data_IF_424886884428
#
_entry.id   IF_424886884428
#
_cell.length_a   1.000
_cell.length_b   1.000
_cell.length_c   1.000
_cell.angle_alpha   90.00
_cell.angle_beta   90.00
_cell.angle_gamma   90.00
#
_symmetry.space_group_name_H-M   'P 1'
#
loop_
_entity.id
_entity.type
_entity.pdbx_description
1 polymer ?
#
# COMPACT_ATOMS: atom_id res chain seq x y z
N UNK A 1 -8.79 2.60 26.02
CA UNK A 1 -7.51 2.76 25.26
C UNK A 1 -8.01 3.77 24.06
N UNK A 2 -6.99 4.77 24.58
CA UNK A 2 -7.15 6.00 23.31
C UNK A 2 -6.52 6.14 22.08
N UNK A 3 -6.66 5.81 20.98
CA UNK A 3 -6.68 5.77 19.71
C UNK A 3 -6.40 7.27 18.89
N UNK A 4 -5.27 7.69 18.37
CA UNK A 4 -5.55 8.98 17.51
C UNK A 4 -5.42 8.72 16.14
N UNK A 5 -5.99 9.17 15.21
CA UNK A 5 -6.26 8.70 13.47
C UNK A 5 -5.85 10.24 12.76
N UNK A 6 -4.51 10.41 12.47
CA UNK A 6 -3.92 11.12 11.57
C UNK A 6 -4.69 11.15 10.19
N UNK A 7 -5.21 12.32 10.22
CA UNK A 7 -5.91 12.39 8.38
C UNK A 7 -7.17 11.55 8.45
N UNK A 8 -8.07 11.30 8.86
CA UNK A 8 -8.80 10.42 9.58
C UNK A 8 -10.04 10.30 8.12
N UNK A 9 -10.44 11.42 7.50
CA UNK A 9 -10.66 11.85 6.45
C UNK A 9 -10.43 11.34 4.89
N UNK A 10 -8.93 10.74 4.70
CA UNK A 10 -8.42 10.45 3.35
C UNK A 10 -6.96 9.29 3.86
N UNK A 11 -7.22 8.09 2.82
CA UNK A 11 -8.65 7.72 1.74
C UNK A 11 -9.78 8.04 2.00
N UNK A 12 -10.49 8.32 1.49
CA UNK A 12 -12.24 8.21 1.88
C UNK A 12 -13.15 7.08 2.30
N UNK A 13 -12.48 6.06 2.05
CA UNK A 13 -12.59 4.46 2.41
C UNK A 13 -12.11 4.50 3.76
N UNK A 14 -11.03 5.26 4.34
CA UNK A 14 -10.17 4.83 5.50
C UNK A 14 -11.40 5.50 6.90
N UNK A 15 -12.89 6.03 6.77
CA UNK A 15 -13.48 6.35 8.00
C UNK A 15 -13.87 4.88 8.53
N UNK A 16 -14.02 3.73 7.61
CA UNK A 16 -14.00 2.64 8.55
C UNK A 16 -13.30 2.16 9.28
N UNK A 17 -12.16 2.07 9.37
CA UNK A 17 -10.80 1.82 10.75
C UNK A 17 -11.81 2.82 11.80
N UNK A 18 -12.03 3.94 11.89
CA UNK A 18 -12.12 4.67 12.66
C UNK A 18 -13.92 3.97 13.59
N UNK A 19 -14.78 4.08 12.71
CA UNK A 19 -16.10 3.39 12.55
C UNK A 19 -16.21 1.93 13.28
N UNK A 20 -15.55 0.82 12.78
CA UNK A 20 -15.24 -0.41 13.83
C UNK A 20 -14.15 -0.14 14.85
N UNK A 21 -13.23 0.96 15.23
CA UNK A 21 -12.67 1.14 16.60
C UNK A 21 -13.81 1.39 17.60
N UNK A 22 -14.51 2.04 17.25
CA UNK A 22 -15.42 3.11 17.98
C UNK A 22 -16.31 1.65 18.71
N UNK A 23 -16.79 0.40 17.75
CA UNK A 23 -17.43 -0.42 17.80
C UNK A 23 -16.95 -1.28 18.93
N UNK A 24 -15.60 -1.49 19.24
CA UNK A 24 -14.71 -2.20 19.84
C UNK A 24 -14.63 -1.30 20.89
N UNK A 25 -15.36 -0.18 21.27
CA UNK A 25 -14.90 0.19 22.59
C UNK A 25 -13.80 1.07 22.59
N UNK A 26 -13.12 1.63 21.56
CA UNK A 26 -11.95 2.36 21.46
C UNK A 26 -12.66 4.01 21.32
N UNK A 27 -11.80 4.60 22.60
CA UNK A 27 -11.95 5.93 22.39
C UNK A 27 -11.09 6.61 21.26
N UNK A 28 -11.81 7.12 19.61
CA UNK A 28 -11.25 7.26 18.71
C UNK A 28 -11.18 9.17 18.45
N UNK A 29 -9.86 9.31 17.82
CA UNK A 29 -9.96 10.74 18.57
C UNK A 29 -8.87 11.38 16.97
N UNK A 30 -9.33 12.08 16.44
CA UNK A 30 -8.88 12.46 14.89
C UNK A 30 -8.22 14.08 14.86
N UNK A 31 -7.36 13.87 13.72
CA UNK A 31 -6.33 15.11 14.61
C UNK A 31 -6.35 15.35 12.77
N UNK A 32 -6.72 16.36 11.81
CA UNK A 32 -6.56 16.51 10.65
C UNK A 32 -6.70 18.42 10.28
N UNK A 33 -6.40 18.75 9.13
CA UNK A 33 -6.32 19.84 8.49
C UNK A 33 -7.65 20.45 7.80
N UNK A 34 -8.48 19.03 7.40
CA UNK A 34 -10.10 19.39 7.07
C UNK A 34 -10.94 20.03 8.15
N UNK A 35 -11.83 20.69 7.64
CA UNK A 35 -13.12 21.40 8.48
C UNK A 35 -13.70 20.24 8.91
N UNK A 36 -14.14 20.39 10.00
CA UNK A 36 -15.52 19.08 10.47
C UNK A 36 -16.57 19.07 9.68
N UNK A 37 -16.98 20.12 9.41
CA UNK A 37 -18.55 20.30 8.05
C UNK A 37 -17.62 19.37 7.06
N UNK A 38 -17.04 19.53 6.49
CA UNK A 38 -16.77 18.84 5.39
C UNK A 38 -16.08 17.03 5.26
N UNK A 39 -16.40 16.81 7.04
CA UNK A 39 -16.05 15.27 7.18
C UNK A 39 -17.59 14.64 6.33
N UNK A 40 -17.40 13.40 6.50
CA UNK A 40 -18.70 13.04 5.97
C UNK A 40 -19.34 12.38 7.20
N UNK A 41 -20.45 12.19 7.31
CA UNK A 41 -21.53 11.80 8.63
C UNK A 41 -21.19 10.42 9.60
N UNK A 42 -20.14 9.66 8.81
CA UNK A 42 -20.04 8.41 9.21
C UNK A 42 -18.82 8.50 10.14
N UNK A 43 -18.38 9.21 9.42
CA UNK A 43 -16.50 9.36 10.39
C UNK A 43 -16.68 10.25 11.41
N UNK A 44 -17.47 11.50 11.04
CA UNK A 44 -18.17 12.33 12.16
C UNK A 44 -18.39 11.44 13.70
N UNK A 45 -19.46 10.60 13.13
CA UNK A 45 -20.32 9.73 13.89
C UNK A 45 -19.37 8.77 15.01
N UNK A 46 -18.32 8.49 14.00
CA UNK A 46 -17.65 7.43 14.87
C UNK A 46 -15.90 8.15 15.82
N UNK A 47 -15.79 9.13 15.67
CA UNK A 47 -14.72 10.04 16.18
C UNK A 47 -15.51 10.39 17.83
N UNK A 48 -15.18 10.61 18.89
CA UNK A 48 -15.07 10.78 19.91
C UNK A 48 -14.79 12.38 20.40
N UNK A 49 -13.29 12.67 19.31
CA UNK A 49 -13.33 14.56 19.60
C UNK A 49 -12.25 14.24 18.58
N UNK A 50 -12.36 15.47 17.53
CA UNK A 50 -11.76 16.22 16.44
C UNK A 50 -11.40 17.61 16.74
N UNK A 51 -9.58 17.27 16.77
CA UNK A 51 -8.66 18.37 16.48
C UNK A 51 -8.21 18.83 15.32
N UNK A 52 -9.13 20.30 14.71
CA UNK A 52 -8.39 20.51 13.78
C UNK A 52 -7.04 21.45 13.74
N UNK A 53 -5.90 21.07 12.87
CA UNK A 53 -4.97 21.97 13.14
C UNK A 53 -4.72 22.86 11.61
N UNK A 54 -4.54 23.76 10.92
CA UNK A 54 -3.91 24.36 10.45
C UNK A 54 -3.92 24.07 8.92
N UNK A 55 -2.45 23.27 9.33
CA UNK A 55 -1.55 22.43 8.15
C UNK A 55 -0.91 21.37 9.11
N UNK A 56 -1.39 20.69 8.41
CA UNK A 56 -0.69 19.10 8.84
C UNK A 56 0.74 18.36 8.80
N UNK A 57 1.42 19.60 8.14
CA UNK A 57 2.95 19.47 7.62
C UNK A 57 3.10 20.37 8.55
N UNK A 58 2.92 21.15 9.62
CA UNK A 58 3.27 22.17 10.79
C UNK A 58 3.61 20.81 11.78
N UNK A 59 4.72 20.04 12.05
CA UNK A 59 4.75 19.38 13.27
C UNK A 59 4.37 19.84 14.70
N UNK A 60 4.50 21.41 15.02
CA UNK A 60 4.69 21.83 16.04
C UNK A 60 3.15 21.90 16.56
N UNK A 61 2.43 22.18 15.17
CA UNK A 61 0.64 22.12 14.99
C UNK A 61 0.27 20.58 15.95
N UNK A 62 0.83 19.49 15.38
CA UNK A 62 0.43 18.07 15.43
C UNK A 62 1.10 17.69 16.80
N UNK A 63 2.13 17.97 17.64
CA UNK A 63 2.34 18.21 18.86
C UNK A 63 1.64 18.78 20.19
N UNK A 64 0.98 19.91 19.53
CA UNK A 64 0.55 20.41 20.45
C UNK A 64 -1.27 20.31 20.54
N UNK A 65 -1.59 19.16 19.26
CA UNK A 65 -2.93 18.68 19.39
C UNK A 65 -2.94 17.76 19.93
N UNK A 66 -1.59 16.53 19.78
CA UNK A 66 -1.71 15.40 20.41
C UNK A 66 -1.50 16.12 22.28
N UNK A 67 -0.80 16.79 22.87
CA UNK A 67 -0.70 17.53 24.07
C UNK A 67 -1.89 17.96 24.81
N UNK A 68 -2.88 18.72 24.01
CA UNK A 68 -4.59 18.80 24.39
C UNK A 68 -4.99 17.57 24.43
N UNK A 69 -4.83 16.81 23.36
CA UNK A 69 -6.14 15.28 23.57
C UNK A 69 -5.33 14.53 24.80
N UNK A 70 -4.10 14.44 25.14
CA UNK A 70 -3.50 14.09 26.16
C UNK A 70 -4.03 14.55 27.39
N UNK A 71 -4.07 15.75 27.61
CA UNK A 71 -4.52 16.26 28.74
C UNK A 71 -5.63 16.03 29.23
N UNK A 72 -6.78 16.04 27.98
CA UNK A 72 -7.89 16.20 27.55
C UNK A 72 -8.33 14.25 28.03
N UNK A 73 -7.90 13.28 27.55
CA UNK A 73 -8.12 11.88 27.66
C UNK A 73 -7.55 11.09 28.05
N UNK A 74 -6.01 11.28 28.68
CA UNK A 74 -5.30 10.48 29.36
C UNK A 74 -4.46 10.22 27.87
N UNK A 75 -3.44 9.29 28.44
CA UNK A 75 -2.10 8.46 27.66
C UNK A 75 -2.84 8.05 26.48
N UNK A 76 -2.03 8.80 25.35
CA UNK A 76 -2.63 8.25 23.91
C UNK A 76 -2.24 6.70 23.51
N UNK A 77 -2.47 5.70 23.25
CA UNK A 77 -2.02 4.38 23.36
C UNK A 77 -1.56 3.90 21.92
N UNK A 78 -2.51 4.64 20.95
CA UNK A 78 -1.75 4.50 19.59
C UNK A 78 -2.25 5.22 18.84
N UNK A 79 -1.64 5.30 17.53
CA UNK A 79 -1.86 6.33 16.74
C UNK A 79 -1.07 5.99 14.99
N UNK A 80 -2.64 6.52 13.93
CA UNK A 80 -2.15 5.87 12.73
C UNK A 80 -2.53 6.36 11.79
N UNK A 81 -2.19 6.56 10.69
CA UNK A 81 -3.41 7.15 9.43
C UNK A 81 -3.92 5.51 8.48
N UNK A 82 -2.91 5.23 8.32
CA UNK A 82 -2.76 3.77 7.47
C UNK A 82 -2.08 4.39 5.78
N UNK A 83 -1.84 5.56 6.67
CA UNK A 83 -0.97 5.56 4.75
C UNK A 83 0.64 6.40 4.71
N UNK A 84 0.83 5.90 3.72
CA UNK A 84 2.13 6.08 3.40
C UNK A 84 2.87 7.33 3.45
N UNK A 85 2.02 8.37 3.58
CA UNK A 85 2.38 9.04 3.58
C UNK A 85 2.95 10.34 4.99
N UNK A 86 2.22 9.88 5.74
CA UNK A 86 2.24 10.72 6.76
C UNK A 86 3.19 9.44 7.93
N UNK A 87 3.61 8.58 7.11
CA UNK A 87 4.41 7.12 8.19
C UNK A 87 5.44 7.93 8.87
N UNK A 88 6.15 8.94 8.44
CA UNK A 88 7.35 9.93 9.50
C UNK A 88 6.85 10.55 10.36
N UNK A 89 5.99 11.17 9.87
CA UNK A 89 5.31 12.05 11.15
C UNK A 89 4.65 11.15 12.05
N UNK A 90 3.98 10.12 12.02
CA UNK A 90 3.59 9.33 12.97
C UNK A 90 4.18 8.51 13.74
N UNK A 91 5.54 7.71 12.96
CA UNK A 91 6.46 7.60 13.48
C UNK A 91 7.91 8.58 14.59
N UNK A 92 7.47 10.02 14.27
CA UNK A 92 7.70 10.92 15.42
C UNK A 92 6.75 11.80 16.67
N UNK A 93 5.71 11.63 16.32
CA UNK A 93 5.08 11.59 16.95
C UNK A 93 4.71 10.67 18.13
N UNK A 94 4.80 9.63 17.64
CA UNK A 94 5.41 7.78 18.44
C UNK A 94 6.35 8.12 19.42
N UNK A 95 7.13 9.10 18.76
CA UNK A 95 8.48 8.89 19.41
C UNK A 95 8.69 9.85 20.64
N UNK A 96 8.20 10.99 20.38
CA UNK A 96 7.51 11.73 21.25
C UNK A 96 6.85 11.57 22.31
N UNK A 97 5.77 11.33 21.81
CA UNK A 97 4.31 10.72 23.01
C UNK A 97 5.09 8.99 23.90
N UNK A 98 5.70 8.85 22.96
CA UNK A 98 6.30 7.35 23.61
C UNK A 98 4.71 6.92 23.63
N UNK A 99 4.34 6.50 22.21
CA UNK A 99 3.10 6.03 21.59
C UNK A 99 3.86 4.53 21.24
N UNK A 100 3.04 3.45 21.23
CA UNK A 100 3.41 1.83 20.63
C UNK A 100 3.10 2.30 18.86
N UNK A 101 3.92 1.10 18.46
CA UNK A 101 4.30 1.25 16.70
C UNK A 101 5.38 1.66 16.88
N UNK A 102 5.68 1.91 15.39
CA UNK A 102 7.28 1.97 14.03
C UNK A 102 7.23 3.57 14.50
N UNK A 103 8.44 4.22 15.19
CA UNK A 103 9.10 4.87 15.41
C UNK A 103 10.39 5.72 14.53
N UNK A 104 11.02 6.97 14.64
CA UNK A 104 11.77 6.97 13.91
C UNK A 104 12.92 6.55 13.32
N UNK A 105 13.99 5.57 14.54
CA UNK A 105 14.37 4.81 14.21
C UNK A 105 14.34 3.33 12.96
N UNK A 106 13.18 3.37 13.32
CA UNK A 106 12.58 2.44 11.80
C UNK A 106 12.63 2.91 10.60
N UNK A 107 12.53 4.28 10.63
CA UNK A 107 12.10 4.55 9.48
C UNK A 107 13.18 4.77 8.21
N UNK A 108 14.46 4.61 8.42
CA UNK A 108 15.46 3.99 7.65
C UNK A 108 15.37 3.13 6.68
N UNK A 109 14.92 2.27 7.38
CA UNK A 109 14.77 0.58 6.92
C UNK A 109 13.60 0.20 6.06
N UNK A 110 12.53 1.17 6.19
CA UNK A 110 10.77 1.24 6.03
C UNK A 110 11.03 2.20 4.60
N UNK A 111 11.47 3.26 4.31
CA UNK A 111 11.66 4.37 3.87
C UNK A 111 12.78 4.60 3.13
N UNK A 112 14.12 4.38 3.16
CA UNK A 112 14.84 3.74 2.13
C UNK A 112 15.38 3.17 1.22
N UNK A 113 14.42 3.00 0.02
CA UNK A 113 15.39 1.48 -0.87
C UNK A 113 16.56 0.90 -0.70
N UNK A 114 17.70 1.64 -0.75
CA UNK A 114 18.85 1.32 -0.42
C UNK A 114 18.82 0.61 1.21
N UNK A 115 18.55 0.99 1.70
CA UNK A 115 18.37 0.36 3.42
C UNK A 115 17.30 -0.47 3.37
N UNK A 116 16.06 -0.86 2.53
CA UNK A 116 15.11 -1.68 2.46
C UNK A 116 16.04 -3.18 1.83
N UNK A 117 16.71 -2.95 1.07
CA UNK A 117 17.66 -3.93 0.25
C UNK A 117 18.75 -5.17 1.24
N UNK A 118 19.21 -3.89 1.94
CA UNK A 118 19.67 -4.65 3.23
C UNK A 118 18.87 -5.44 4.01
N UNK A 119 17.53 -4.66 4.59
CA UNK A 119 16.95 -5.88 5.27
C UNK A 119 17.10 -6.85 4.05
N UNK A 120 16.41 -7.03 2.84
CA UNK A 120 16.02 -8.27 2.10
C UNK A 120 17.18 -9.13 2.39
N UNK A 121 18.35 -8.46 1.98
CA UNK A 121 19.66 -9.59 1.89
C UNK A 121 19.64 -10.58 3.65
N UNK A 122 19.72 -9.68 4.45
CA UNK A 122 19.64 -10.14 5.74
C UNK A 122 18.41 -11.63 5.65
N UNK A 123 17.38 -10.83 5.24
CA UNK A 123 16.05 -12.37 5.15
C UNK A 123 16.21 -13.29 4.61
N UNK A 124 17.77 -13.23 3.48
CA UNK A 124 18.03 -14.32 2.76
C UNK A 124 17.17 -14.18 1.60
N UNK A 125 16.56 -12.66 0.94
CA UNK A 125 15.93 -12.92 -0.21
C UNK A 125 16.63 -12.31 -1.20
N UNK A 126 16.16 -12.49 -2.20
CA UNK A 126 16.85 -12.19 -3.62
C UNK A 126 16.82 -10.50 -3.96
N UNK A 127 17.76 -9.91 -4.19
CA UNK A 127 17.31 -8.28 -4.87
C UNK A 127 17.97 -8.01 -6.07
N UNK A 128 17.62 -7.33 -6.77
CA UNK A 128 18.34 -6.61 -7.79
C UNK A 128 19.59 -5.50 -7.54
N UNK A 129 20.40 -6.17 -7.79
CA UNK A 129 22.08 -5.51 -7.94
C UNK A 129 22.12 -4.04 -8.55
N UNK A 130 22.12 -3.52 -6.94
CA UNK A 130 22.39 -1.98 -7.51
C UNK A 130 23.13 -1.17 -6.31
N UNK A 131 22.77 0.50 -6.48
CA UNK A 131 23.37 1.24 -5.28
C UNK A 131 22.86 2.47 -5.55
N UNK A 132 23.03 3.24 -4.56
CA UNK A 132 22.72 4.94 -4.56
C UNK A 132 24.12 5.34 -5.18
N UNK A 133 23.83 5.86 -6.53
CA UNK A 133 24.88 6.23 -7.42
C UNK A 133 24.69 7.75 -7.77
N UNK A 134 25.69 8.83 -7.67
CA UNK A 134 25.89 10.13 -7.17
C UNK A 134 25.92 10.70 -8.71
N UNK A 135 26.75 9.77 -9.44
CA UNK A 135 27.54 10.24 -10.31
C UNK A 135 27.64 9.42 -11.54
N UNK A 136 27.85 10.04 -12.68
CA UNK A 136 27.69 8.93 -14.36
C UNK A 136 29.10 7.87 -13.85
N UNK A 137 30.46 8.53 -13.71
CA UNK A 137 31.45 7.68 -13.45
C UNK A 137 31.20 5.76 -12.71
N UNK A 138 30.40 6.19 -11.45
CA UNK A 138 29.88 4.94 -10.99
C UNK A 138 28.83 4.74 -11.57
N UNK A 139 27.74 5.08 -12.48
CA UNK A 139 26.91 4.20 -12.97
C UNK A 139 27.43 3.51 -14.24
N UNK A 140 28.47 3.80 -14.67
CA UNK A 140 29.24 3.13 -15.48
C UNK A 140 29.77 2.14 -15.17
N UNK A 141 30.41 2.04 -14.22
CA UNK A 141 30.49 0.92 -13.43
C UNK A 141 30.12 -0.24 -13.05
N UNK A 142 28.76 0.70 -12.19
CA UNK A 142 27.61 -0.73 -12.51
C UNK A 142 27.00 -1.46 -13.47
N UNK A 143 26.97 -0.66 -14.56
CA UNK A 143 26.93 -1.28 -16.15
C UNK A 143 27.66 -1.86 -16.76
N UNK A 144 28.87 -2.07 -16.26
CA UNK A 144 29.96 -3.40 -16.51
C UNK A 144 28.92 -4.42 -15.82
N UNK A 145 29.18 -4.07 -14.79
CA UNK A 145 28.73 -5.35 -13.46
C UNK A 145 27.12 -5.88 -13.90
N UNK A 146 26.47 -5.18 -14.55
CA UNK A 146 24.88 -5.81 -14.81
C UNK A 146 24.51 -5.65 -16.30
N UNK A 147 24.83 -4.82 -17.24
CA UNK A 147 24.48 -4.25 -18.33
C UNK A 147 23.69 -3.60 -18.10
N UNK A 148 22.52 -3.51 -19.43
CA UNK A 148 21.59 -2.58 -19.78
C UNK A 148 20.67 -3.75 -19.63
N UNK A 149 19.14 -3.29 -18.99
CA UNK A 149 18.24 -2.08 -19.23
C UNK A 149 18.88 -1.94 -17.61
N UNK A 150 18.73 -0.42 -17.08
CA UNK A 150 19.05 -0.20 -15.83
C UNK A 150 17.41 0.60 -15.02
N UNK A 151 17.65 0.55 -14.06
CA UNK A 151 16.20 1.25 -13.31
C UNK A 151 16.92 2.13 -12.61
N UNK A 152 16.59 3.10 -13.14
CA UNK A 152 16.75 4.48 -11.20
C UNK A 152 15.75 4.68 -11.13
N UNK A 153 15.47 4.53 -9.79
CA UNK A 153 14.20 5.13 -9.20
C UNK A 153 14.94 5.81 -7.42
N UNK A 154 13.52 6.93 -7.15
CA UNK A 154 14.45 7.76 -6.05
C UNK A 154 14.40 6.57 -5.03
N UNK A 155 15.47 6.64 -4.23
CA UNK A 155 15.63 6.11 -2.46
C UNK A 155 15.02 6.55 -1.56
N UNK A 156 14.40 7.67 -1.54
CA UNK A 156 13.02 7.54 -0.84
C UNK A 156 12.06 8.45 -2.12
N UNK A 157 11.18 7.75 -1.76
CA UNK A 157 9.50 8.01 -2.37
C UNK A 157 8.80 6.81 -2.46
N UNK A 158 7.67 7.11 -2.74
CA UNK A 158 6.38 6.24 -3.20
C UNK A 158 6.19 5.99 -4.60
N UNK A 159 5.40 4.68 -4.91
CA UNK A 159 5.07 4.74 -6.36
C UNK A 159 5.84 4.87 -7.24
N UNK A 160 5.85 4.29 -8.54
CA UNK A 160 6.80 4.76 -9.56
C UNK A 160 7.05 6.02 -10.15
N UNK A 161 6.73 6.89 -9.56
CA UNK A 161 6.96 8.56 -9.81
C UNK A 161 8.57 9.00 -9.87
N UNK A 162 9.02 9.39 -10.82
CA UNK A 162 10.56 9.75 -11.56
C UNK A 162 11.30 7.58 -11.14
N UNK A 163 10.93 7.71 -11.67
CA UNK A 163 11.19 6.41 -12.20
C UNK A 163 11.55 6.36 -13.30
N UNK A 164 12.88 5.81 -13.93
CA UNK A 164 13.35 5.64 -15.42
C UNK A 164 14.13 4.39 -15.31
N UNK A 165 13.44 3.97 -17.04
CA UNK A 165 14.38 2.94 -17.57
C UNK A 165 15.27 3.05 -18.12
N UNK A 166 16.80 3.15 -18.22
CA UNK A 166 17.61 3.44 -18.55
C UNK A 166 18.08 1.80 -19.67
N UNK A 167 18.19 2.50 -20.98
CA UNK A 167 18.42 1.28 -21.87
C UNK A 167 19.72 1.10 -22.87
N UNK A 168 20.29 2.71 -22.78
CA UNK A 168 21.44 3.00 -23.29
C UNK A 168 22.69 4.03 -22.22
N UNK A 169 23.80 4.06 -23.24
CA UNK A 169 24.66 5.26 -22.03
C UNK A 169 24.19 6.28 -22.79
N UNK A 170 23.56 6.33 -23.92
CA UNK A 170 23.29 8.20 -23.83
C UNK A 170 21.97 8.69 -22.71
N UNK A 171 21.43 7.78 -23.04
CA UNK A 171 20.25 7.74 -21.74
C UNK A 171 20.48 7.96 -20.56
N UNK A 172 21.44 6.59 -20.23
CA UNK A 172 22.57 7.41 -18.96
C UNK A 172 23.00 8.79 -18.52
N UNK A 173 23.63 9.21 -19.08
CA UNK A 173 23.95 10.44 -19.03
C UNK A 173 23.12 11.78 -19.59
N UNK A 174 22.41 11.36 -20.10
CA UNK A 174 21.24 12.07 -20.38
C UNK A 174 20.20 12.11 -18.40
N UNK A 175 20.08 11.13 -18.34
CA UNK A 175 19.42 10.83 -16.47
C UNK A 175 20.65 12.09 -15.84
N UNK A 176 21.68 11.69 -15.73
CA UNK A 176 22.28 12.38 -14.53
C UNK A 176 22.60 13.97 -15.03
N UNK A 177 22.03 14.63 -16.30
CA UNK A 177 22.21 16.31 -16.93
C UNK A 177 20.63 16.51 -16.08
N UNK A 178 19.62 15.68 -16.60
CA UNK A 178 18.13 16.22 -16.37
C UNK A 178 17.39 15.79 -14.41
N UNK A 179 18.15 14.68 -14.11
CA UNK A 179 17.28 13.71 -12.94
C UNK A 179 16.81 15.35 -11.68
N UNK A 180 15.93 15.11 -10.93
CA UNK A 180 15.48 15.81 -9.40
C UNK A 180 17.45 15.86 -8.98
N UNK A 181 17.58 16.62 -7.80
CA UNK A 181 18.64 17.00 -6.88
C UNK A 181 18.39 15.98 -5.74
N UNK A 182 18.04 14.62 -5.84
CA UNK A 182 17.76 13.87 -4.60
C UNK A 182 18.64 12.66 -5.29
N UNK A 183 18.84 11.53 -3.93
CA UNK A 183 19.78 10.28 -4.13
C UNK A 183 18.51 9.53 -5.18
N UNK A 184 19.39 8.68 -5.79
CA UNK A 184 18.91 7.75 -6.91
C UNK A 184 19.20 6.42 -6.77
N UNK A 185 18.63 5.58 -6.60
CA UNK A 185 18.95 3.77 -6.30
C UNK A 185 18.92 3.52 -8.30
N UNK A 186 20.29 3.24 -8.49
CA UNK A 186 20.54 2.57 -9.48
C UNK A 186 20.46 1.12 -9.50
N UNK A 187 19.72 0.44 -10.19
CA UNK A 187 19.70 -1.13 -10.33
C UNK A 187 19.66 -2.03 -11.45
N UNK A 188 20.02 -2.78 -11.86
CA UNK A 188 19.58 -4.02 -12.80
C UNK A 188 17.92 -3.90 -12.67
N UNK A 189 17.66 -4.10 -14.13
CA UNK A 189 16.17 -4.26 -14.63
C UNK A 189 15.44 -5.94 -13.93
N UNK A 190 14.81 -6.16 -13.59
CA UNK A 190 14.88 -7.37 -13.41
C UNK A 190 13.30 -7.87 -14.38
N UNK A 191 13.53 -8.32 -15.05
CA UNK A 191 12.27 -8.53 -15.88
C UNK A 191 11.27 -9.98 -15.08
N UNK A 192 10.33 -9.00 -14.86
CA UNK A 192 8.97 -10.30 -14.38
C UNK A 192 8.16 -9.98 -14.00
N UNK A 193 6.79 -10.75 -13.67
CA UNK A 193 5.63 -9.91 -13.09
C UNK A 193 5.29 -9.61 -11.20
N UNK A 194 5.32 -8.85 -11.48
CA UNK A 194 4.35 -8.31 -9.82
C UNK A 194 3.87 -9.00 -9.27
N UNK A 195 3.89 -9.54 -7.84
CA UNK A 195 3.12 -10.52 -7.24
C UNK A 195 3.22 -9.68 -5.57
N UNK A 196 2.37 -9.69 -4.70
CA UNK A 196 2.83 -8.66 -3.53
C UNK A 196 2.54 -10.34 -2.16
N UNK A 197 3.16 -10.20 -1.25
CA UNK A 197 2.56 -10.57 -0.06
C UNK A 197 1.59 -9.69 1.13
N UNK A 198 0.91 -9.81 0.98
CA UNK A 198 -0.40 -8.65 1.83
C UNK A 198 -0.43 -9.88 3.42
N UNK A 199 -0.93 -8.56 4.20
CA UNK A 199 -1.46 -9.43 5.04
C UNK A 199 -1.51 -8.04 6.42
N UNK A 200 -2.14 -8.96 7.33
CA UNK A 200 -2.58 -8.26 8.25
C UNK A 200 -1.80 -8.93 9.93
N UNK A 201 -1.14 -8.58 10.52
CA UNK A 201 0.05 -8.77 11.77
C UNK A 201 -0.43 -8.15 13.25
N UNK A 202 -0.70 -9.60 14.08
CA UNK A 202 -1.08 -8.97 15.43
C UNK A 202 0.24 -8.31 16.03
N UNK A 203 -0.33 -8.42 17.39
CA UNK A 203 0.97 -7.64 18.24
C UNK A 203 2.48 -8.45 18.25
N UNK A 204 2.33 -9.82 18.38
CA UNK A 204 3.56 -10.40 18.67
C UNK A 204 3.89 -10.72 17.43
N UNK A 205 3.55 -10.30 16.14
CA UNK A 205 4.23 -10.35 14.51
C UNK A 205 3.76 -11.48 14.12
N UNK A 206 2.93 -12.12 14.71
CA UNK A 206 1.91 -12.85 13.66
C UNK A 206 1.48 -12.79 12.52
N UNK A 207 1.14 -13.26 11.40
CA UNK A 207 0.05 -12.98 10.33
C UNK A 207 -1.06 -13.95 10.47
N UNK A 208 -2.42 -13.01 11.06
CA UNK A 208 -3.77 -13.31 11.27
C UNK A 208 -4.17 -13.29 9.95
N UNK A 209 -4.03 -12.79 8.67
CA UNK A 209 -4.64 -12.88 7.61
C UNK A 209 -3.16 -12.59 6.46
N UNK A 210 -3.39 -13.29 5.19
CA UNK A 210 -2.69 -13.47 4.35
C UNK A 210 -3.20 -13.27 3.13
N UNK A 211 -2.26 -12.40 2.30
CA UNK A 211 -3.32 -12.59 1.08
C UNK A 211 -2.07 -12.15 -0.47
N UNK A 212 -2.51 -12.35 -1.72
CA UNK A 212 -1.43 -12.18 -2.66
C UNK A 212 -2.09 -11.53 -3.76
N UNK A 213 -1.42 -10.45 -4.68
CA UNK A 213 -2.23 -9.79 -5.82
C UNK A 213 -0.98 -10.31 -7.34
N UNK A 214 -1.86 -10.19 -8.01
CA UNK A 214 -1.30 -9.89 -9.44
C UNK A 214 -1.50 -8.97 -10.15
N UNK A 215 -0.50 -8.32 -10.61
CA UNK A 215 -1.20 -7.46 -11.62
C UNK A 215 -1.40 -7.72 -12.96
N UNK A 216 -2.04 -7.41 -14.05
CA UNK A 216 -1.95 -7.30 -15.63
C UNK A 216 -0.59 -6.74 -16.24
N UNK A 217 -0.31 -5.50 -15.85
CA UNK A 217 1.10 -5.02 -15.87
C UNK A 217 1.59 -4.71 -14.55
N UNK A 218 2.82 -4.14 -15.13
CA UNK A 218 3.87 -3.35 -14.07
C UNK A 218 2.60 -1.84 -13.99
N UNK A 219 2.94 -1.29 -12.45
CA UNK A 219 2.42 0.21 -11.95
C UNK A 219 2.75 1.13 -12.79
N UNK A 220 4.31 0.73 -13.12
CA UNK A 220 5.10 1.61 -13.98
C UNK A 220 4.83 2.11 -15.41
N UNK A 221 5.05 0.76 -16.07
CA UNK A 221 4.52 0.98 -17.56
C UNK A 221 2.97 1.02 -17.67
N UNK A 222 2.14 0.84 -16.91
CA UNK A 222 0.43 1.50 -16.96
C UNK A 222 0.38 2.82 -16.64
N UNK A 223 1.78 3.67 -15.96
CA UNK A 223 1.12 4.99 -15.71
C UNK A 223 2.16 5.33 -16.75
N UNK A 224 3.21 5.04 -17.33
CA UNK A 224 3.51 5.66 -18.34
C UNK A 224 3.38 5.51 -19.76
N UNK A 225 2.60 4.09 -19.83
CA UNK A 225 1.61 4.28 -20.87
C UNK A 225 0.06 4.44 -21.31
N UNK A 226 -0.39 5.25 -19.97
CA UNK A 226 -1.30 5.67 -20.13
C UNK A 226 -2.40 4.09 -19.72
N UNK A 227 -1.64 3.60 -19.90
CA UNK A 227 -2.59 1.98 -20.03
C UNK A 227 -3.66 1.62 -19.08
N UNK A 228 -4.70 0.62 -19.30
CA UNK A 228 -5.45 -0.02 -18.60
C UNK A 228 -4.97 -1.04 -17.63
N UNK A 229 -4.95 -0.56 -15.87
CA UNK A 229 -4.63 -1.63 -15.36
C UNK A 229 -5.95 -2.80 -14.50
N UNK A 230 -5.55 -4.27 -14.19
CA UNK A 230 -6.81 -4.81 -13.72
C UNK A 230 -5.49 -5.61 -12.77
N UNK A 231 -6.24 -6.00 -11.47
CA UNK A 231 -5.26 -6.75 -10.72
C UNK A 231 -6.53 -7.78 -9.79
N UNK A 232 -5.94 -8.67 -9.23
CA UNK A 232 -6.43 -9.68 -8.69
C UNK A 232 -5.89 -10.39 -7.64
N UNK A 233 -6.88 -11.05 -6.68
CA UNK A 233 -5.82 -11.63 -5.29
C UNK A 233 -6.14 -12.96 -5.87
N UNK A 234 -5.42 -13.82 -5.55
CA UNK A 234 -4.80 -15.15 -5.60
C UNK A 234 -6.14 -15.85 -4.26
N UNK A 235 -6.19 -17.15 -4.82
CA UNK A 235 -6.86 -17.99 -3.96
C UNK A 235 -6.03 -19.08 -3.36
N UNK A 236 -4.91 -19.26 -3.92
CA UNK A 236 -3.80 -19.96 -3.38
C UNK A 236 -1.99 -19.03 -3.36
N UNK A 237 -1.52 -18.50 -2.21
CA UNK A 237 -0.46 -17.93 -2.23
C UNK A 237 0.57 -19.08 -2.33
N UNK A 238 1.54 -18.83 -3.61
CA UNK A 238 2.36 -19.82 -4.21
C UNK A 238 3.67 -20.28 -3.18
N UNK A 239 3.78 -21.18 -2.58
CA UNK A 239 4.24 -21.38 -1.16
C UNK A 239 5.90 -20.75 -1.16
N UNK A 240 6.55 -20.85 -2.44
CA UNK A 240 8.06 -20.08 -2.28
C UNK A 240 7.47 -18.52 -2.01
N UNK A 241 6.43 -18.39 -2.00
CA UNK A 241 6.14 -16.30 -2.29
C UNK A 241 6.06 -16.10 -0.54
N UNK A 242 5.06 -17.07 -0.02
CA UNK A 242 4.70 -17.08 1.10
C UNK A 242 5.68 -17.62 2.13
N UNK A 243 6.78 -18.50 1.43
CA UNK A 243 7.97 -18.94 2.68
C UNK A 243 8.64 -17.15 2.81
N UNK A 244 9.10 -16.83 1.59
CA UNK A 244 9.73 -15.43 1.26
C UNK A 244 9.17 -14.32 2.08
N UNK A 245 7.64 -14.31 2.32
CA UNK A 245 6.93 -13.22 2.39
C UNK A 245 6.92 -13.44 4.20
N UNK A 246 7.13 -14.53 4.66
CA UNK A 246 7.27 -14.71 5.95
C UNK A 246 8.36 -14.36 6.73
N UNK A 247 9.34 -14.42 6.17
CA UNK A 247 10.50 -14.16 6.36
C UNK A 247 11.58 -12.92 6.38
N UNK A 248 10.60 -11.36 5.36
CA UNK A 248 10.18 -10.67 5.34
C UNK A 248 9.49 -9.96 6.45
N UNK A 249 8.48 -10.84 6.44
CA UNK A 249 7.73 -10.26 7.85
C UNK A 249 8.35 -10.05 9.24
N UNK A 250 9.34 -10.99 9.30
CA UNK A 250 9.78 -11.48 10.65
C UNK A 250 11.00 -10.53 10.49
N UNK A 251 11.95 -9.94 9.59
CA UNK A 251 12.86 -9.27 9.10
C UNK A 251 12.81 -7.90 9.72
N UNK A 252 11.48 -7.29 8.87
CA UNK A 252 11.29 -6.34 9.31
C UNK A 252 10.18 -5.95 10.68
N UNK A 253 9.91 -7.13 11.44
CA UNK A 253 9.57 -6.48 13.16
C UNK A 253 8.21 -6.02 12.67
N UNK A 254 7.07 -6.55 11.60
CA UNK A 254 6.45 -6.06 11.19
C UNK A 254 4.89 -6.50 12.90
N UNK A 255 4.59 -5.52 13.36
CA UNK A 255 3.40 -5.67 14.58
C UNK A 255 2.20 -5.38 14.52
N UNK A 256 0.91 -5.96 14.92
CA UNK A 256 -0.17 -4.61 14.98
C UNK A 256 -0.13 -3.94 14.06
N UNK A 257 -0.10 -4.40 12.48
CA UNK A 257 -0.32 -3.45 11.53
C UNK A 257 -0.45 -4.08 9.93
N UNK A 258 -0.97 -3.88 9.14
CA UNK A 258 -1.17 -4.14 7.85
C UNK A 258 -0.01 -4.45 6.85
N UNK A 259 0.42 -4.78 6.29
CA UNK A 259 1.61 -5.16 5.72
C UNK A 259 1.42 -5.13 3.85
N UNK A 260 2.07 -4.62 3.46
CA UNK A 260 1.78 -5.06 1.74
C UNK A 260 3.70 -5.11 1.06
N UNK A 261 4.14 -6.29 1.00
CA UNK A 261 5.42 -6.28 0.25
C UNK A 261 4.90 -6.64 -1.00
N UNK A 262 5.86 -5.84 -2.00
CA UNK A 262 5.89 -6.33 -3.39
C UNK A 262 7.32 -7.27 -4.06
N UNK A 263 7.32 -7.95 -4.63
CA UNK A 263 8.20 -8.84 -5.53
C UNK A 263 8.36 -8.83 -6.66
N UNK A 264 9.44 -9.09 -7.45
CA UNK A 264 8.94 -9.94 -8.71
C UNK A 264 9.51 -11.63 -9.08
N UNK A 265 8.27 -12.11 -9.41
CA UNK A 265 8.79 -13.25 -10.27
C UNK A 265 9.18 -13.56 -11.57
N UNK A 266 10.45 -13.24 -11.85
CA UNK A 266 12.29 -13.37 -12.53
C UNK A 266 11.04 -14.37 -13.25
N UNK A 267 10.64 -14.09 -15.23
CA UNK A 267 10.72 -14.72 -16.25
C UNK A 267 11.50 -15.61 -16.47
N UNK A 268 11.56 -16.41 -16.79
CA UNK A 268 12.31 -17.98 -17.04
C UNK A 268 12.75 -18.58 -15.92
N UNK A 269 12.96 -18.06 -15.05
CA UNK A 269 13.89 -18.70 -13.74
C UNK A 269 12.29 -19.16 -12.94
N UNK A 270 11.68 -18.23 -12.75
CA UNK A 270 10.41 -18.40 -11.03
C UNK A 270 11.03 -17.41 -10.13
N UNK A 271 12.44 -17.46 -9.79
CA UNK A 271 13.14 -16.52 -9.15
C UNK A 271 12.67 -15.30 -8.81
N UNK A 272 12.41 -15.39 -7.06
CA UNK A 272 11.77 -14.33 -6.72
C UNK A 272 12.50 -13.22 -6.12
N UNK A 273 12.65 -11.84 -6.55
CA UNK A 273 13.64 -10.52 -6.76
C UNK A 273 12.36 -9.72 -5.49
N UNK A 274 12.56 -9.59 -4.38
CA UNK A 274 12.01 -8.20 -3.68
C UNK A 274 12.76 -6.75 -4.51
N UNK A 275 11.20 -5.99 -3.99
CA UNK A 275 11.09 -4.26 -4.80
C UNK A 275 10.96 -3.65 -3.34
N UNK A 276 9.89 -3.97 -2.57
CA UNK A 276 9.36 -2.67 -1.51
C UNK A 276 8.70 -3.63 -0.78
N UNK A 277 9.19 -2.83 0.34
CA UNK A 277 7.74 -2.87 1.60
C UNK A 277 7.33 -1.78 2.11
N UNK A 278 5.60 -1.90 2.04
CA UNK A 278 4.90 -0.98 2.55
C UNK A 278 4.41 -1.19 4.18
N UNK A 279 4.62 -0.46 5.13
CA UNK A 279 4.11 -0.96 5.92
C UNK A 279 2.58 -0.20 6.71
N UNK A 280 1.90 -0.32 6.13
CA UNK A 280 0.44 -0.14 5.80
C UNK A 280 -0.51 -0.73 5.18
N UNK A 281 -1.93 -0.63 4.81
CA UNK A 281 -2.90 -1.39 3.78
C UNK A 281 -2.17 -0.99 2.46
N UNK A 282 -2.59 -1.59 1.79
CA UNK A 282 -2.43 -1.82 0.06
C UNK A 282 -3.59 -0.52 -0.07
N UNK A 283 -3.59 -0.24 -1.23
CA UNK A 283 -4.14 1.20 -1.81
C UNK A 283 -5.63 0.90 -2.39
N UNK A 284 -6.43 1.82 -2.86
CA UNK A 284 -7.28 1.95 -3.65
C UNK A 284 -8.61 1.22 -2.72
N UNK A 285 -9.02 0.18 -3.34
CA UNK A 285 -9.97 -0.90 -2.83
C UNK A 285 -9.67 -2.26 -2.63
N UNK A 286 -8.41 -2.16 -2.47
CA UNK A 286 -8.03 -3.71 -2.03
C UNK A 286 -8.21 -4.68 -0.83
N UNK A 287 -8.67 -3.59 0.40
CA UNK A 287 -9.07 -4.23 1.50
C UNK A 287 -10.18 -4.54 1.36
N UNK A 288 -11.63 -4.08 0.79
CA UNK A 288 -12.67 -4.45 -0.02
C UNK A 288 -12.18 -6.19 -0.43
N UNK A 289 -11.10 -5.63 -2.04
CA UNK A 289 -11.08 -7.23 -2.02
C UNK A 289 -10.74 -8.38 -1.72
N UNK A 290 -10.37 -8.08 0.11
CA UNK A 290 -9.75 -9.17 0.44
C UNK A 290 -11.05 -9.56 1.67
N UNK A 291 -11.75 -8.57 1.47
CA UNK A 291 -13.10 -8.64 2.33
C UNK A 291 -14.26 -9.46 1.06
N UNK A 292 -14.33 -9.50 0.04
CA UNK A 292 -14.94 -10.31 -0.94
C UNK A 292 -14.44 -11.32 -1.47
N UNK A 293 -13.20 -11.06 -1.58
CA UNK A 293 -12.58 -12.47 -1.96
C UNK A 293 -12.82 -13.60 -0.83
N UNK A 294 -12.51 -13.58 0.84
CA UNK A 294 -12.79 -13.84 2.15
C UNK A 294 -14.05 -14.58 2.76
N UNK A 295 -15.04 -13.63 2.24
CA UNK A 295 -16.23 -13.17 2.77
C UNK A 295 -15.75 -13.08 4.61
N UNK A 296 -15.43 -12.17 4.45
CA UNK A 296 -14.61 -11.38 6.03
C UNK A 296 -14.58 -9.86 5.76
N UNK A 297 -14.69 -9.42 7.34
CA UNK A 297 -14.42 -8.26 7.71
C UNK A 297 -12.77 -8.06 8.31
N UNK A 298 -12.00 -7.69 7.36
CA UNK A 298 -10.90 -7.47 7.43
C UNK A 298 -10.62 -5.98 8.56
N UNK A 299 -11.69 -5.34 8.53
CA UNK A 299 -11.58 -4.17 9.38
C UNK A 299 -11.37 -4.50 11.13
N UNK A 300 -12.80 -5.17 10.76
CA UNK A 300 -13.06 -5.55 12.14
C UNK A 300 -11.87 -6.29 12.97
N UNK A 301 -11.43 -7.40 12.15
CA UNK A 301 -10.19 -7.99 12.34
C UNK A 301 -9.03 -7.41 12.71
N UNK A 302 -8.69 -6.07 12.30
CA UNK A 302 -7.76 -4.97 12.64
C UNK A 302 -8.32 -4.21 14.15
N UNK A 303 -8.80 -3.71 13.94
CA UNK A 303 -10.15 -3.17 15.01
C UNK A 303 -9.80 -4.05 16.13
N UNK A 304 -10.26 -5.08 16.03
CA UNK A 304 -10.01 -6.25 17.76
C UNK A 304 -8.38 -6.16 17.92
N UNK A 305 -7.67 -6.26 16.88
CA UNK A 305 -6.11 -6.80 17.22
C UNK A 305 -5.57 -5.51 18.18
N UNK A 306 -5.98 -4.54 17.66
CA UNK A 306 -5.46 -2.88 18.19
C UNK A 306 -6.36 -2.33 20.14
N UNK A 307 -7.41 -3.19 19.93
CA UNK A 307 -8.31 -3.61 20.80
C UNK A 307 -7.94 -4.24 21.79
N UNK A 308 -7.73 -5.25 21.53
CA UNK A 308 -6.66 -6.31 22.09
C UNK A 308 -8.19 -7.21 23.37
N UNK A 309 -9.26 -6.91 22.69
CA UNK A 309 -10.53 -7.46 23.43
C UNK A 309 -10.86 -9.00 23.07
N UNK A 310 -9.55 -9.88 22.51
CA UNK A 310 -9.96 -11.17 22.28
C UNK A 310 -10.96 -11.45 21.65
N UNK A 311 -11.33 -10.88 20.84
CA UNK A 311 -12.45 -11.26 19.58
C UNK A 311 -11.52 -12.36 18.59
N UNK A 312 -12.16 -13.34 18.37
CA UNK A 312 -11.62 -14.28 17.86
C UNK A 312 -11.17 -14.16 16.57
N UNK A 313 -10.37 -14.14 15.84
CA UNK A 313 -9.71 -13.67 14.67
C UNK A 313 -10.68 -14.72 13.30
N UNK A 314 -11.46 -14.66 12.61
CA UNK A 314 -12.09 -15.11 11.75
C UNK A 314 -11.20 -15.96 11.20
N UNK A 315 -11.89 -17.44 10.90
CA UNK A 315 -11.62 -18.35 10.32
C UNK A 315 -12.04 -17.98 9.11
N UNK A 316 -10.89 -17.70 7.91
CA UNK A 316 -11.19 -17.80 6.47
C UNK A 316 -10.42 -18.74 5.60
N UNK A 317 -10.97 -18.28 4.37
CA UNK A 317 -10.67 -19.24 3.60
C UNK A 317 -10.84 -18.41 1.92
N UNK A 318 -9.45 -18.23 1.14
CA UNK A 318 -9.46 -17.92 -0.12
C UNK A 318 -10.71 -18.33 -1.07
N UNK A 319 -12.15 -18.22 -1.17
CA UNK A 319 -13.12 -18.52 -1.71
C UNK A 319 -12.91 -18.70 -3.08
N UNK A 320 -12.55 -16.56 -3.85
CA UNK A 320 -12.66 -16.20 -5.04
C UNK A 320 -11.87 -15.72 -5.12
N UNK A 321 -11.37 -15.64 -6.26
CA UNK A 321 -10.65 -14.60 -6.58
C UNK A 321 -11.13 -13.04 -6.79
N UNK A 322 -10.67 -12.10 -6.27
CA UNK A 322 -11.65 -10.75 -6.36
C UNK A 322 -10.71 -10.23 -6.99
N UNK A 323 -11.01 -9.40 -8.10
CA UNK A 323 -10.58 -8.22 -9.19
C UNK A 323 -11.09 -6.94 -8.82
N UNK A 324 -10.31 -6.10 -9.03
CA UNK A 324 -9.94 -4.79 -9.26
C UNK A 324 -9.77 -4.09 -10.54
N UNK A 325 -11.04 -3.55 -11.33
CA UNK A 325 -10.90 -2.83 -13.05
C UNK A 325 -11.59 -1.66 -12.71
N UNK A 326 -10.13 -1.09 -13.65
CA UNK A 326 -10.46 0.27 -13.48
C UNK A 326 -10.68 1.15 -14.72
N UNK A 327 -11.84 1.49 -15.06
CA UNK A 327 -12.15 2.60 -16.18
C UNK A 327 -11.13 3.94 -15.83
N UNK A 328 -11.01 4.71 -17.32
CA UNK A 328 -10.57 5.85 -17.50
C UNK A 328 -11.28 6.88 -17.97
N UNK A 329 -11.98 8.42 -17.99
CA UNK A 329 -12.93 9.06 -18.23
C UNK A 329 -12.52 9.21 -19.45
N UNK A 330 -11.28 9.70 -19.89
CA UNK A 330 -10.87 10.55 -21.22
C UNK A 330 -10.83 9.51 -21.77
N UNK A 331 -11.63 7.94 -21.31
CA UNK A 331 -11.26 6.73 -22.79
C UNK A 331 -12.97 6.26 -23.06
N UNK A 332 -13.19 5.93 -24.61
CA UNK A 332 -14.42 5.52 -24.80
C UNK A 332 -14.26 3.96 -25.01
N UNK A 333 -15.18 3.22 -24.19
CA UNK A 333 -15.68 1.39 -24.48
C UNK A 333 -16.89 1.50 -25.04
N UNK A 334 -16.69 0.01 -25.41
CA UNK A 334 -17.50 -0.33 -26.25
C UNK A 334 -19.14 -1.07 -25.28
N UNK A 335 -18.61 -0.81 -24.01
CA UNK A 335 -20.03 -1.54 -22.94
C UNK A 335 -19.97 -0.33 -21.59
N UNK A 336 -21.13 0.35 -22.01
CA UNK A 336 -21.68 1.45 -21.17
C UNK A 336 -21.83 0.59 -19.55
N UNK A 337 -21.51 1.77 -18.49
CA UNK A 337 -21.73 1.71 -17.01
C UNK A 337 -23.13 0.48 -16.63
N UNK A 338 -24.05 0.61 -17.70
CA UNK A 338 -25.08 -0.13 -17.32
C UNK A 338 -24.84 -1.16 -17.91
N UNK A 339 -24.26 -1.49 -19.08
CA UNK A 339 -24.06 -2.74 -20.00
C UNK A 339 -23.08 -3.69 -18.73
N UNK A 340 -22.14 -3.03 -17.79
CA UNK A 340 -21.50 -3.73 -17.53
C UNK A 340 -22.13 -4.23 -16.25
N UNK A 341 -23.12 -3.55 -15.65
CA UNK A 341 -23.53 -4.07 -14.77
C UNK A 341 -25.00 -4.68 -14.45
N UNK A 342 -25.43 -5.05 -16.00
CA UNK A 342 -26.39 -5.87 -16.41
C UNK A 342 -26.08 -7.35 -16.74
N UNK A 343 -24.69 -7.28 -17.59
CA UNK A 343 -24.23 -8.59 -17.80
C UNK A 343 -23.19 -9.23 -16.71
N UNK A 344 -22.78 -8.55 -16.05
CA UNK A 344 -21.82 -9.14 -15.04
C UNK A 344 -22.50 -9.08 -13.81
N UNK A 345 -23.56 -8.57 -13.44
CA UNK A 345 -24.81 -8.45 -12.34
C UNK A 345 -24.56 -9.79 -11.03
N UNK A 346 -23.98 -10.66 -11.65
CA UNK A 346 -23.81 -12.13 -10.36
C UNK A 346 -22.35 -11.99 -9.40
N UNK A 347 -21.38 -10.90 -10.27
CA UNK A 347 -20.06 -10.85 -10.44
C UNK A 347 -19.60 -9.65 -9.61
N UNK A 348 -20.22 -8.52 -10.29
CA UNK A 348 -19.81 -7.60 -9.89
C UNK A 348 -20.69 -7.43 -7.92
N UNK A 349 -19.34 -7.05 -7.41
CA UNK A 349 -19.55 -6.90 -5.80
C UNK A 349 -19.40 -5.69 -4.99
N UNK A 350 -19.34 -5.02 -5.65
CA UNK A 350 -18.49 -3.44 -5.56
C UNK A 350 -18.00 -2.44 -6.95
N UNK A 351 -18.82 -0.88 -6.99
CA UNK A 351 -18.33 -0.29 -7.89
C UNK A 351 -18.26 1.25 -7.23
N UNK A 352 -17.55 2.08 -7.76
CA UNK A 352 -17.10 3.39 -7.43
C UNK A 352 -16.64 4.62 -7.78
N UNK A 353 -16.91 5.42 -7.63
CA UNK A 353 -15.78 6.78 -8.55
C UNK A 353 -14.18 6.78 -7.34
N UNK A 354 -13.46 6.23 -8.34
CA UNK A 354 -12.15 6.54 -7.60
C UNK A 354 -11.38 8.23 -7.13
N UNK A 355 -11.18 8.23 -5.94
CA UNK A 355 -10.53 9.51 -5.75
C UNK A 355 -9.54 9.68 -6.92
N UNK A 356 -9.26 11.24 -7.01
CA UNK A 356 -8.19 11.94 -8.11
C UNK A 356 -7.18 12.04 -7.91
N UNK A 357 -6.72 11.56 -6.60
CA UNK A 357 -4.62 11.05 -5.85
C UNK A 357 -4.78 9.48 -6.63
N UNK A 358 -5.52 9.12 -6.74
CA UNK A 358 -5.30 7.42 -7.00
C UNK A 358 -5.84 7.25 -8.46
N UNK A 359 -6.24 8.36 -8.99
CA UNK A 359 -7.01 8.33 -10.67
C UNK A 359 -5.83 7.80 -11.73
N UNK A 360 -4.78 8.10 -11.64
CA UNK A 360 -3.51 8.12 -13.08
C UNK A 360 -3.34 6.54 -12.94
N UNK A 361 -3.49 6.13 -12.27
CA UNK A 361 -2.97 4.47 -11.67
C UNK A 361 -4.00 3.76 -12.06
N UNK A 362 -4.98 3.94 -10.93
CA UNK A 362 -6.49 3.29 -10.87
C UNK A 362 -7.52 3.32 -11.78
N UNK A 363 -7.54 4.71 -12.06
CA UNK A 363 -8.45 5.08 -13.19
C UNK A 363 -9.54 6.01 -12.59
N UNK A 364 -10.62 6.51 -13.42
CA UNK A 364 -11.47 6.86 -12.64
C UNK A 364 -12.93 6.39 -11.86
N UNK A 365 -12.67 4.89 -12.65
CA UNK A 365 -13.97 4.63 -11.35
C UNK A 365 -13.65 2.52 -11.51
N UNK A 366 -13.36 2.54 -10.06
CA UNK A 366 -13.29 1.15 -10.12
C UNK A 366 -14.60 0.06 -10.06
N UNK A 367 -14.58 -1.21 -10.77
CA UNK A 367 -15.02 -2.16 -10.18
C UNK A 367 -14.61 -3.33 -9.19
N UNK A 368 -15.22 -3.87 -8.44
CA UNK A 368 -14.96 -5.03 -8.19
C UNK A 368 -15.57 -6.22 -8.52
N UNK A 369 -15.24 -7.18 -9.04
CA UNK A 369 -16.06 -8.40 -9.83
C UNK A 369 -15.29 -9.70 -8.89
N UNK A 370 -15.67 -10.67 -8.47
CA UNK A 370 -15.58 -11.75 -8.25
C UNK A 370 -16.02 -13.28 -8.72
N UNK A 371 -15.18 -14.17 -8.91
CA UNK A 371 -15.19 -15.71 -9.16
C UNK A 371 -14.22 -16.48 -8.52
N UNK A 372 -15.21 -17.68 -8.51
CA UNK A 372 -14.09 -19.14 -8.34
C UNK A 372 -13.15 -19.45 -9.19
N UNK A 373 -13.39 -19.19 -10.53
CA UNK A 373 -12.77 -18.99 -11.14
C UNK A 373 -11.48 -18.45 -12.02
N UNK A 374 -10.57 -18.30 -12.25
CA UNK A 374 -9.62 -17.18 -12.93
C UNK A 374 -9.65 -16.99 -14.05
N UNK A 375 -9.98 -17.56 -15.33
CA UNK A 375 -10.59 -17.42 -16.32
C UNK A 375 -11.54 -16.82 -16.68
N UNK A 376 -12.61 -16.75 -15.88
CA UNK A 376 -13.98 -15.82 -15.97
C UNK A 376 -13.50 -14.47 -15.29
N UNK A 377 -12.65 -14.41 -14.31
CA UNK A 377 -11.81 -12.86 -13.94
C UNK A 377 -11.27 -12.41 -15.31
N UNK A 378 -10.38 -13.08 -16.36
CA UNK A 378 -9.73 -12.33 -16.85
C UNK A 378 -10.62 -12.18 -18.20
N UNK A 379 -11.72 -12.50 -18.53
CA UNK A 379 -12.88 -12.49 -19.14
C UNK A 379 -13.52 -11.35 -18.75
N UNK A 380 -14.03 -11.17 -17.44
CA UNK A 380 -14.81 -10.06 -17.25
C UNK A 380 -13.99 -8.50 -17.79
N UNK A 381 -12.63 -8.75 -16.38
CA UNK A 381 -11.71 -7.63 -16.64
C UNK A 381 -11.72 -7.31 -18.19
N UNK A 382 -11.53 -7.86 -19.68
CA UNK A 382 -11.38 -7.84 -20.13
C UNK A 382 -12.75 -6.67 -20.78
N UNK A 383 -13.93 -7.74 -20.41
CA UNK A 383 -15.33 -6.78 -21.08
C UNK A 383 -15.59 -6.01 -20.95
N UNK A 384 -14.75 -5.65 -19.22
CA UNK A 384 -15.01 -3.81 -18.60
C UNK A 384 -14.24 -2.91 -19.38
N UNK A 385 -12.84 -3.15 -19.65
CA UNK A 385 -12.11 -2.60 -20.60
C UNK A 385 -12.12 -2.33 -22.09
N UNK A 386 -12.92 -3.20 -22.75
CA UNK A 386 -13.22 -3.44 -24.03
C UNK A 386 -14.19 -1.73 -24.56
#
# INVERSE_FOLDING_TARGET
MNFVFLSPHFPPNFYRFAAVLKQHGVTVLGVADESYDALRPELKGALTEYFRVNDMHNYDELVRALGYLTHRHGKLDRLDSHNEYWLETEAALRTDFNIFGLRLDDMQRIKRKSMMKEVFVSAGVKVARGRVIGNLSDALDLVKETGYPLVAKPDVGVGAASTYKIQTEAELERFFIEKPPFDYLLEEFVQGDIQTFDGLADMDGNPVFLNSLVYSAGIMETVLADEHIYYYTLRDIPADLEEVGRRVLREFGVRERFFHFEFFRQTGTGDIYALEVNMRPPGGLTLDMFNYACDLDIYNAWASIVAGDGYPYPDYSHKYFCCYVGRKFRRSYAHSHEDVLGYLAEHVVHHEPISGTFSNALGNYGYLIRSPELNEIVDMAKYIQE
#
